data_IF_621276755833
#
_entry.id   IF_621276755833
#
_cell.length_a   1.000
_cell.length_b   1.000
_cell.length_c   1.000
_cell.angle_alpha   90.00
_cell.angle_beta   90.00
_cell.angle_gamma   90.00
#
_symmetry.space_group_name_H-M   'P 1'
#
loop_
_entity.id
_entity.type
_entity.pdbx_description
1 polymer ?
#
# COMPACT_ATOMS: atom_id res chain seq x y z
N UNK A 1 -9.39 -6.29 -5.43
CA UNK A 1 -10.34 -5.02 -5.54
C UNK A 1 -9.68 -3.82 -6.25
N UNK A 2 -9.63 -3.43 -6.69
CA UNK A 2 -9.10 -2.29 -7.79
C UNK A 2 -9.52 -0.94 -7.08
N UNK A 3 -8.16 -0.46 -6.51
CA UNK A 3 -8.27 0.91 -5.63
C UNK A 3 -8.57 2.12 -6.39
N UNK A 4 -8.03 1.81 -7.82
CA UNK A 4 -8.06 3.66 -8.37
C UNK A 4 -9.65 3.19 -9.32
N UNK A 5 -10.42 2.55 -9.38
CA UNK A 5 -11.57 2.32 -9.63
C UNK A 5 -12.59 2.83 -8.27
N UNK A 6 -12.37 2.44 -7.04
CA UNK A 6 -12.81 2.77 -6.32
C UNK A 6 -12.63 4.30 -5.84
N UNK A 7 -11.20 4.84 -5.74
CA UNK A 7 -11.26 6.08 -5.77
C UNK A 7 -11.76 6.79 -6.70
N UNK A 8 -11.66 6.44 -7.73
CA UNK A 8 -12.73 7.43 -9.08
C UNK A 8 -14.48 7.80 -8.50
N UNK A 9 -14.66 6.31 -8.35
CA UNK A 9 -16.11 6.48 -7.29
C UNK A 9 -16.54 7.01 -6.57
N UNK A 10 -15.47 7.18 -5.39
CA UNK A 10 -15.47 8.46 -4.24
C UNK A 10 -15.74 9.49 -4.44
N UNK A 11 -14.84 9.73 -5.62
CA UNK A 11 -14.80 11.43 -5.73
C UNK A 11 -14.06 11.91 -4.93
N UNK A 12 -12.97 11.69 -4.04
CA UNK A 12 -12.02 12.24 -3.07
C UNK A 12 -13.47 12.75 -2.22
N UNK A 13 -14.16 11.55 -1.70
CA UNK A 13 -14.89 12.19 -0.69
C UNK A 13 -14.75 11.14 0.79
N UNK A 14 -13.91 10.35 0.70
CA UNK A 14 -13.29 10.10 1.69
C UNK A 14 -11.49 9.27 1.05
N UNK A 15 -10.64 8.72 2.28
CA UNK A 15 -9.85 8.12 2.03
C UNK A 15 -10.20 6.24 2.28
N UNK A 16 -9.11 5.73 0.99
CA UNK A 16 -9.37 4.25 1.19
C UNK A 16 -8.00 3.81 1.77
N UNK A 17 -8.68 2.45 2.43
CA UNK A 17 -7.76 1.65 3.38
C UNK A 17 -7.18 0.63 2.60
N UNK A 18 -6.01 -0.29 3.01
CA UNK A 18 -5.93 -1.79 2.44
C UNK A 18 -4.73 -1.37 1.04
N UNK A 19 -4.90 -2.35 0.69
CA UNK A 19 -5.47 -3.60 0.46
C UNK A 19 -4.06 -5.17 0.28
N UNK A 20 -3.55 -5.22 0.43
CA UNK A 20 -2.01 -6.30 0.82
C UNK A 20 -3.00 -7.75 1.28
N UNK A 21 -2.65 -8.46 0.29
CA UNK A 21 -2.92 -9.79 0.92
C UNK A 21 -1.97 -10.32 1.92
N UNK A 22 -2.18 -10.36 3.67
CA UNK A 22 -1.30 -10.81 4.35
C UNK A 22 -0.71 -12.33 4.00
N UNK A 23 -1.26 -12.99 2.88
CA UNK A 23 0.10 -14.25 2.47
C UNK A 23 0.63 -13.56 1.76
N UNK A 24 0.81 -12.69 1.30
CA UNK A 24 2.05 -11.98 0.91
C UNK A 24 3.63 -11.91 1.63
N UNK A 25 2.85 -11.41 3.51
CA UNK A 25 4.23 -11.55 3.91
C UNK A 25 4.78 -12.69 4.01
N UNK A 26 4.85 -14.26 3.79
CA UNK A 26 5.15 -15.22 3.91
C UNK A 26 5.92 -15.54 3.16
N UNK A 27 6.21 -14.30 2.03
CA UNK A 27 7.42 -14.42 0.78
C UNK A 27 8.39 -13.73 1.45
N UNK A 28 9.80 -13.89 0.57
CA UNK A 28 10.98 -13.66 0.38
C UNK A 28 10.31 -11.46 0.37
N UNK A 29 11.66 -10.68 1.17
CA UNK A 29 11.53 -8.98 0.62
C UNK A 29 10.89 -8.65 -0.77
N UNK A 30 12.24 -9.54 -1.95
CA UNK A 30 11.42 -9.20 -3.07
C UNK A 30 9.92 -8.62 -3.37
N UNK A 31 9.87 -9.87 -3.25
CA UNK A 31 8.13 -10.39 -3.44
C UNK A 31 7.27 -9.73 -2.71
N UNK A 32 7.32 -9.18 -1.34
CA UNK A 32 6.85 -8.23 -0.54
C UNK A 32 6.71 -6.83 -1.33
N UNK A 33 7.74 -6.42 -1.54
CA UNK A 33 8.15 -5.07 -2.42
C UNK A 33 7.39 -4.98 -3.68
N UNK A 34 7.67 -6.12 -4.60
CA UNK A 34 6.74 -6.31 -5.53
C UNK A 34 5.29 -5.82 -5.59
N UNK A 35 4.85 -6.63 -4.50
CA UNK A 35 3.35 -6.38 -3.85
C UNK A 35 3.20 -5.64 -3.40
N UNK A 36 3.67 -4.63 -2.87
CA UNK A 36 3.84 -3.38 -2.19
C UNK A 36 3.54 -2.23 -3.17
N UNK A 37 4.65 -2.23 -4.51
CA UNK A 37 4.61 -1.31 -5.54
C UNK A 37 3.23 -1.64 -6.36
N UNK A 38 2.68 -2.83 -6.44
CA UNK A 38 1.49 -3.14 -7.70
C UNK A 38 0.59 -2.46 -6.71
N UNK A 39 0.13 -2.58 -5.56
CA UNK A 39 -0.84 -1.90 -4.32
C UNK A 39 -0.89 -0.52 -4.69
N UNK A 40 -0.09 0.13 -4.48
CA UNK A 40 0.92 1.78 -4.52
C UNK A 40 0.06 2.09 -6.34
N UNK A 41 0.16 1.41 -6.86
CA UNK A 41 0.23 1.61 -8.46
C UNK A 41 -1.33 1.67 -8.83
N UNK A 42 -1.85 0.39 -8.00
CA UNK A 42 -3.37 0.68 -8.31
C UNK A 42 -3.75 1.19 -7.84
N UNK A 43 -3.84 2.28 -6.56
CA UNK A 43 -4.30 3.31 -6.03
C UNK A 43 -3.69 4.67 -6.89
N UNK A 44 -2.49 4.83 -7.72
CA UNK A 44 -2.15 5.44 -8.35
C UNK A 44 -1.60 7.26 -7.51
N UNK A 45 -1.07 8.36 -7.95
CA UNK A 45 -0.67 9.43 -7.11
C UNK A 45 -1.36 9.95 -6.38
N UNK A 46 -0.91 10.80 -5.31
CA UNK A 46 -1.23 11.77 -4.67
C UNK A 46 -2.26 11.36 -3.23
N UNK A 47 -2.59 12.19 -2.10
CA UNK A 47 -3.20 11.33 -1.14
C UNK A 47 -4.36 10.79 -0.95
N UNK A 48 -4.80 9.99 -0.32
CA UNK A 48 -5.83 9.67 0.16
C UNK A 48 -6.06 8.05 0.37
N UNK A 49 -4.34 7.05 0.32
CA UNK A 49 -4.57 6.03 0.24
C UNK A 49 -3.76 6.16 1.78
N UNK A 50 -4.23 4.72 2.34
CA UNK A 50 -3.95 4.23 4.24
C UNK A 50 -3.26 2.87 3.52
N UNK A 51 -2.08 2.62 3.31
CA UNK A 51 -1.47 1.33 3.05
C UNK A 51 -2.07 0.78 4.11
N UNK A 52 -2.42 -0.22 4.12
CA UNK A 52 -3.02 -1.53 5.20
C UNK A 52 -2.98 -2.97 4.39
N UNK A 53 -2.99 -4.14 5.28
CA UNK A 53 -3.42 -5.27 4.85
C UNK A 53 -4.87 -5.07 4.28
N UNK A 54 -5.37 -6.42 3.69
CA UNK A 54 -6.13 -6.19 3.28
C UNK A 54 -7.63 -7.24 4.68
N UNK A 55 -7.01 -7.94 5.49
CA UNK A 55 -8.13 -8.71 6.33
C UNK A 55 -6.55 -8.88 7.41
N UNK A 56 -6.45 -9.04 8.70
CA UNK A 56 -6.03 -9.76 9.44
C UNK A 56 -4.62 -10.40 9.52
N UNK A 57 -3.49 -9.96 10.25
CA UNK A 57 -2.06 -10.76 10.12
C UNK A 57 -2.14 -11.94 10.83
N UNK A 58 -1.93 -13.07 10.48
CA UNK A 58 -1.89 -13.98 10.65
C UNK A 58 -0.40 -14.00 11.68
N UNK A 59 -0.61 -15.15 13.07
CA UNK A 59 0.46 -14.84 13.79
C UNK A 59 1.40 -15.57 13.87
N UNK A 60 1.60 -16.36 12.64
CA UNK A 60 3.25 -16.76 12.26
C UNK A 60 3.84 -16.61 11.67
N UNK A 61 3.29 -15.08 11.24
CA UNK A 61 3.88 -14.24 9.70
C UNK A 61 5.41 -13.86 10.86
N UNK A 62 6.37 -14.27 9.87
CA UNK A 62 7.56 -13.85 10.68
C UNK A 62 7.88 -12.16 10.76
N UNK A 63 8.03 -11.55 12.30
CA UNK A 63 8.16 -10.35 11.97
C UNK A 63 8.80 -9.28 11.53
N UNK A 64 10.27 -9.87 10.56
CA UNK A 64 11.25 -8.86 9.76
C UNK A 64 10.00 -9.10 8.51
N UNK A 65 9.17 -9.80 8.30
CA UNK A 65 8.75 -9.62 7.31
C UNK A 65 7.47 -8.79 7.23
N UNK A 66 6.62 -8.52 8.09
CA UNK A 66 6.32 -7.73 8.71
C UNK A 66 6.48 -6.27 8.87
N UNK A 67 7.57 -6.15 9.17
CA UNK A 67 8.84 -4.78 9.65
C UNK A 67 8.86 -4.59 8.19
N UNK A 68 9.76 -5.43 7.51
CA UNK A 68 9.62 -5.14 6.03
C UNK A 68 8.43 -4.38 5.20
N UNK A 69 7.17 -5.15 4.71
CA UNK A 69 6.17 -4.50 4.75
C UNK A 69 5.85 -2.79 4.95
N UNK A 70 6.11 -2.73 6.62
CA UNK A 70 5.99 -1.34 6.89
C UNK A 70 6.92 -0.35 6.12
N UNK A 71 8.38 -0.76 6.38
CA UNK A 71 9.44 0.18 5.62
C UNK A 71 9.55 0.83 4.18
N UNK A 72 9.53 -0.90 3.21
CA UNK A 72 8.82 -0.40 1.94
C UNK A 72 7.90 0.28 1.88
N UNK A 73 6.63 0.66 1.88
CA UNK A 73 5.25 1.49 1.92
C UNK A 73 6.04 2.69 2.03
N UNK A 74 6.88 2.55 3.70
CA UNK A 74 7.81 4.35 3.83
C UNK A 74 8.33 4.39 1.82
N UNK A 75 9.26 3.75 2.12
CA UNK A 75 10.32 4.09 1.04
C UNK A 75 9.74 4.51 -0.31
N UNK A 76 8.52 3.49 -1.11
CA UNK A 76 8.00 3.31 -2.22
C UNK A 76 7.14 3.99 -2.65
N UNK A 77 6.02 4.54 -1.46
CA UNK A 77 5.16 5.81 -1.46
C UNK A 77 5.85 7.03 -1.64
N UNK A 78 7.05 7.08 -1.58
CA UNK A 78 7.23 8.58 -2.24
C UNK A 78 6.82 9.18 -3.31
N UNK A 79 7.59 8.26 -4.22
CA UNK A 79 7.35 8.60 -5.52
C UNK A 79 5.83 8.73 -6.03
N UNK A 80 4.76 8.21 -5.38
CA UNK A 80 3.49 8.76 -5.97
C UNK A 80 3.03 10.22 -4.85
N UNK A 81 4.03 10.98 -4.54
CA UNK A 81 3.51 12.21 -3.67
C UNK A 81 4.50 13.01 -4.12
N UNK A 82 5.42 13.37 -5.38
CA UNK A 82 5.83 14.02 -5.65
C UNK A 82 5.64 15.49 -6.13
N UNK A 83 4.21 15.37 -6.59
CA UNK A 83 3.38 16.56 -7.08
C UNK A 83 3.27 17.68 -5.53
N UNK A 84 2.57 16.70 -4.70
CA UNK A 84 2.32 17.29 -2.89
C UNK A 84 3.20 18.30 -2.93
N UNK A 85 4.50 18.06 -2.91
CA UNK A 85 5.83 18.86 -2.38
C UNK A 85 5.68 20.38 -2.85
N UNK A 86 5.13 20.32 -4.17
CA UNK A 86 5.18 21.41 -4.88
C UNK A 86 4.17 22.58 -4.98
N UNK A 87 3.03 21.99 -3.72
CA UNK A 87 1.81 22.70 -3.89
C UNK A 87 1.93 23.15 -2.41
N UNK A 88 2.60 23.46 -1.60
CA UNK A 88 3.08 23.61 0.16
C UNK A 88 4.17 25.25 -0.08
#
# INVERSE_FOLDING_TARGET
VNLGQIRRQLQQRASIQGNLDPAVLYGRSDHIRQAVQEMLADFGPGSGHIANLGYDIPPDIPFENAKAFVEIVKEESAAFHQDDAAAS
#
